data_IF_685513839719
#
_entry.id   IF_685513839719
#
_cell.length_a   1.000
_cell.length_b   1.000
_cell.length_c   1.000
_cell.angle_alpha   90.00
_cell.angle_beta   90.00
_cell.angle_gamma   90.00
#
_symmetry.space_group_name_H-M   'P 1'
#
loop_
_entity.id
_entity.type
_entity.pdbx_description
1 polymer ?
#
# COMPACT_ATOMS: atom_id res chain seq x y z
N UNK A 1 35.99 41.18 41.08
CA UNK A 1 35.78 40.19 42.16
C UNK A 1 35.31 38.85 42.01
N UNK A 2 35.21 38.03 42.39
CA UNK A 2 34.98 36.40 42.08
C UNK A 2 33.36 36.28 42.05
N UNK A 3 32.85 35.32 41.63
CA UNK A 3 32.12 34.54 41.67
C UNK A 3 31.80 32.99 40.88
N UNK A 4 32.86 31.83 41.12
CA UNK A 4 32.47 30.81 40.11
C UNK A 4 31.77 29.75 40.98
N UNK A 5 30.67 28.74 41.17
CA UNK A 5 30.02 28.10 41.64
C UNK A 5 30.00 26.54 40.51
N UNK A 6 30.66 25.78 41.81
CA UNK A 6 30.29 23.92 40.43
C UNK A 6 29.63 23.70 41.81
N UNK A 7 29.61 22.48 41.34
CA UNK A 7 28.79 21.14 41.97
C UNK A 7 27.06 20.68 41.73
N UNK A 8 26.75 19.66 41.56
CA UNK A 8 26.61 18.48 41.51
C UNK A 8 26.47 17.53 40.77
N UNK A 9 27.22 16.37 40.37
CA UNK A 9 26.85 15.36 39.63
C UNK A 9 25.87 14.79 40.47
N UNK A 10 25.09 13.86 39.47
CA UNK A 10 23.96 12.61 40.00
C UNK A 10 24.28 11.53 39.55
N UNK A 11 24.59 10.78 40.26
CA UNK A 11 25.16 9.01 39.07
C UNK A 11 23.64 8.16 38.98
N UNK A 12 23.59 7.66 37.67
CA UNK A 12 22.91 6.86 37.44
C UNK A 12 23.71 5.51 37.09
N UNK A 13 23.68 4.85 38.01
CA UNK A 13 24.40 2.90 38.24
C UNK A 13 24.05 2.14 37.05
N UNK A 14 24.92 1.62 36.48
CA UNK A 14 24.94 0.83 35.09
C UNK A 14 24.27 -0.70 36.18
N UNK A 15 23.48 -1.78 36.17
CA UNK A 15 23.74 -2.90 36.04
C UNK A 15 24.36 -3.91 34.83
N UNK A 16 25.19 -4.26 35.47
CA UNK A 16 25.83 -5.22 34.23
C UNK A 16 25.41 -6.26 34.66
N UNK A 17 24.57 -7.98 33.71
CA UNK A 17 24.22 -8.96 34.12
C UNK A 17 24.61 -9.59 33.17
N UNK A 18 25.94 -10.45 33.17
CA UNK A 18 26.46 -11.17 32.36
C UNK A 18 26.31 -12.52 32.22
N UNK A 19 25.83 -13.51 31.30
CA UNK A 19 25.87 -14.62 30.73
C UNK A 19 25.68 -15.79 31.77
N UNK A 20 24.95 -16.73 31.36
CA UNK A 20 25.09 -17.97 30.32
C UNK A 20 25.13 -19.81 31.49
N UNK A 21 24.86 -20.72 30.95
CA UNK A 21 23.98 -22.11 30.23
C UNK A 21 23.62 -23.19 30.42
N UNK A 22 22.42 -23.67 29.66
CA UNK A 22 22.43 -25.00 29.71
C UNK A 22 21.02 -25.08 30.23
N UNK A 23 20.06 -26.06 29.69
CA UNK A 23 20.39 -27.64 29.04
C UNK A 23 18.97 -27.61 28.06
N UNK A 24 19.46 -28.32 27.05
CA UNK A 24 18.76 -29.23 25.60
C UNK A 24 17.44 -29.74 26.21
N UNK A 25 16.46 -29.76 24.87
CA UNK A 25 15.57 -30.97 24.94
C UNK A 25 14.49 -30.26 23.62
N UNK A 26 14.51 -30.45 22.17
CA UNK A 26 13.22 -30.80 21.42
C UNK A 26 14.08 -31.61 20.17
N UNK A 27 13.75 -33.19 20.24
CA UNK A 27 14.03 -34.02 19.63
C UNK A 27 13.02 -33.98 18.25
N UNK A 28 13.93 -34.00 16.80
CA UNK A 28 13.00 -34.51 15.64
C UNK A 28 11.91 -35.72 15.35
N UNK A 29 11.20 -35.78 14.42
CA UNK A 29 10.20 -36.83 13.89
C UNK A 29 9.29 -36.86 14.09
N UNK A 30 8.33 -36.70 13.50
CA UNK A 30 8.03 -37.21 12.15
C UNK A 30 6.69 -36.39 11.42
N UNK A 31 6.92 -36.80 9.95
CA UNK A 31 6.00 -36.57 8.65
C UNK A 31 4.21 -36.59 8.79
N UNK A 32 3.56 -35.64 8.29
CA UNK A 32 2.14 -36.56 8.17
C UNK A 32 1.92 -35.29 6.84
N UNK A 33 1.64 -35.68 5.85
CA UNK A 33 1.19 -35.08 4.59
C UNK A 33 0.22 -33.77 4.70
N UNK A 34 0.52 -32.64 4.13
CA UNK A 34 -0.92 -31.65 4.09
C UNK A 34 -0.69 -31.78 2.61
N UNK A 35 -1.60 -32.27 2.09
CA UNK A 35 -2.04 -32.14 0.62
C UNK A 35 -2.53 -30.56 0.38
N UNK A 36 -1.51 -29.72 -0.50
CA UNK A 36 -1.74 -28.56 -1.33
C UNK A 36 -2.67 -28.93 -2.43
N UNK A 37 -4.10 -28.71 -2.66
CA UNK A 37 -4.61 -28.53 -4.19
C UNK A 37 -4.11 -27.13 -4.30
N UNK A 38 -2.77 -27.26 -5.22
CA UNK A 38 -2.72 -26.16 -6.44
C UNK A 38 -4.21 -25.90 -6.75
N UNK A 39 -4.33 -25.38 -6.73
CA UNK A 39 -5.54 -24.33 -7.43
C UNK A 39 -5.43 -23.02 -8.00
N UNK A 40 -4.38 -22.68 -9.16
CA UNK A 40 -4.21 -21.99 -10.02
C UNK A 40 -5.52 -21.36 -10.68
N UNK A 41 -6.63 -20.77 -9.58
CA UNK A 41 -7.16 -19.54 -10.32
C UNK A 41 -6.34 -18.55 -10.83
N UNK A 42 -6.33 -18.27 -11.55
CA UNK A 42 -5.99 -16.86 -12.45
C UNK A 42 -7.70 -16.22 -12.35
N UNK A 43 -7.87 -15.71 -11.20
CA UNK A 43 -8.89 -14.47 -10.54
C UNK A 43 -8.79 -13.66 -12.17
N UNK A 44 -10.07 -14.23 -12.87
CA UNK A 44 -10.20 -13.19 -14.25
C UNK A 44 -11.54 -12.28 -13.49
N UNK A 45 -10.77 -10.56 -13.31
CA UNK A 45 -11.64 -9.58 -12.52
C UNK A 45 -12.73 -8.96 -14.04
N UNK A 46 -14.04 -9.87 -13.94
CA UNK A 46 -14.71 -9.12 -14.75
C UNK A 46 -14.97 -7.67 -13.60
N UNK A 47 -14.15 -6.58 -14.54
CA UNK A 47 -14.83 -5.47 -14.53
C UNK A 47 -16.37 -4.78 -15.07
N UNK A 48 -17.49 -5.46 -14.22
CA UNK A 48 -18.50 -5.07 -14.77
C UNK A 48 -18.44 -3.39 -15.10
N UNK A 49 -18.23 -3.05 -16.29
CA UNK A 49 -18.26 -1.92 -16.33
C UNK A 49 -19.99 -1.27 -17.49
N UNK A 50 -20.08 -0.48 -16.55
CA UNK A 50 -21.18 0.21 -17.25
C UNK A 50 -20.72 1.75 -17.28
N UNK A 51 -20.43 1.81 -18.47
CA UNK A 51 -19.39 2.70 -18.46
C UNK A 51 -19.70 3.65 -20.55
N UNK A 52 -20.53 4.07 -20.36
CA UNK A 52 -20.75 5.33 -21.63
C UNK A 52 -19.10 5.24 -22.26
N UNK A 53 -19.46 5.31 -23.53
CA UNK A 53 -18.01 5.46 -24.24
C UNK A 53 -17.67 6.89 -24.46
N UNK A 54 -16.69 6.69 -23.96
CA UNK A 54 -15.13 8.15 -24.09
C UNK A 54 -14.70 8.19 -23.19
N UNK A 55 -13.43 8.49 -22.89
CA UNK A 55 -11.73 8.32 -22.59
C UNK A 55 -11.53 7.35 -21.44
N UNK A 56 -10.44 6.61 -21.24
CA UNK A 56 -9.46 7.01 -20.28
C UNK A 56 -9.74 6.53 -18.45
N UNK A 57 -9.63 4.86 -18.21
CA UNK A 57 -9.74 4.83 -16.93
C UNK A 57 -9.27 4.87 -15.92
N UNK A 58 -7.71 5.48 -16.08
CA UNK A 58 -7.09 5.97 -14.84
C UNK A 58 -6.03 7.19 -15.49
N UNK A 59 -6.46 8.16 -14.64
CA UNK A 59 -5.20 9.27 -14.46
C UNK A 59 -3.43 9.36 -13.36
N UNK A 60 -2.90 9.64 -14.06
CA UNK A 60 -1.53 9.46 -13.28
C UNK A 60 -1.27 11.49 -13.07
N UNK A 61 -1.26 11.63 -12.04
CA UNK A 61 -0.39 13.31 -11.46
C UNK A 61 1.01 13.00 -10.87
N UNK A 62 1.39 13.85 -11.50
CA UNK A 62 2.84 14.71 -11.05
C UNK A 62 2.21 14.91 -9.14
N UNK A 63 3.54 15.42 -8.53
CA UNK A 63 3.09 16.34 -7.05
C UNK A 63 2.54 17.60 -7.15
N UNK A 64 2.77 18.07 -8.28
CA UNK A 64 1.98 19.76 -8.71
C UNK A 64 0.74 19.27 -8.86
N UNK A 65 0.03 17.97 -9.34
CA UNK A 65 -1.45 17.80 -9.77
C UNK A 65 -1.32 18.18 -11.13
N UNK A 66 -0.35 18.30 -11.94
CA UNK A 66 -0.58 17.97 -12.90
C UNK A 66 -1.05 16.87 -13.86
N UNK A 67 -1.52 16.57 -14.61
CA UNK A 67 -1.95 14.88 -15.44
C UNK A 67 -0.44 14.99 -16.57
N UNK A 68 0.16 13.75 -16.11
CA UNK A 68 1.06 13.40 -16.67
C UNK A 68 1.26 12.05 -17.81
N UNK A 69 0.10 11.47 -17.49
CA UNK A 69 -0.03 10.41 -17.99
C UNK A 69 -1.86 9.73 -17.95
N UNK A 70 -2.06 9.02 -18.56
CA UNK A 70 -3.66 8.98 -19.04
C UNK A 70 -3.72 7.37 -19.44
N UNK A 71 -4.43 6.26 -18.93
CA UNK A 71 -4.59 4.90 -19.11
C UNK A 71 -5.67 4.85 -20.10
N UNK A 72 -5.88 4.18 -20.73
CA UNK A 72 -7.02 2.91 -21.44
C UNK A 72 -6.97 1.63 -20.76
N UNK A 73 -8.37 1.48 -20.91
CA UNK A 73 -8.75 0.08 -20.05
C UNK A 73 -7.87 -1.10 -20.48
N UNK A 74 -7.63 -0.55 -21.39
CA UNK A 74 -6.54 -2.62 -22.24
C UNK A 74 -5.45 -2.08 -21.68
N UNK A 75 -4.90 -0.97 -21.55
CA UNK A 75 -3.31 -0.42 -21.28
C UNK A 75 -3.27 -0.90 -19.44
N UNK A 76 -4.03 -0.94 -18.82
CA UNK A 76 -4.68 -1.63 -17.43
C UNK A 76 -5.05 -3.05 -17.04
N UNK A 77 -5.29 -3.18 -18.03
CA UNK A 77 -5.68 -4.72 -18.21
C UNK A 77 -3.91 -5.45 -18.22
N UNK A 78 -2.86 -4.58 -19.05
CA UNK A 78 -1.47 -5.09 -19.43
C UNK A 78 -0.63 -5.30 -18.06
N UNK A 79 -1.03 -3.76 -17.82
CA UNK A 79 -0.10 -3.05 -16.38
C UNK A 79 -0.43 -4.31 -15.11
N UNK A 80 -1.70 -4.95 -15.29
CA UNK A 80 -2.10 -5.74 -14.17
C UNK A 80 -1.75 -7.56 -14.67
N UNK A 81 -0.85 -7.69 -16.24
CA UNK A 81 -0.83 -9.19 -16.24
C UNK A 81 1.09 -9.32 -15.82
N UNK A 82 1.66 -8.79 -15.46
CA UNK A 82 2.93 -8.38 -14.70
C UNK A 82 2.91 -8.65 -13.58
N UNK A 83 1.95 -9.05 -13.04
CA UNK A 83 1.99 -8.94 -11.35
C UNK A 83 2.43 -9.71 -10.06
N UNK A 84 3.14 -11.24 -11.28
CA UNK A 84 3.51 -11.99 -10.71
C UNK A 84 5.42 -12.52 -10.39
N UNK A 85 5.89 -13.22 -9.61
CA UNK A 85 5.00 -13.10 -8.07
C UNK A 85 5.53 -11.87 -7.44
N UNK A 86 4.48 -11.06 -7.12
CA UNK A 86 4.65 -9.69 -6.14
C UNK A 86 4.02 -10.70 -4.46
N UNK A 87 4.82 -10.05 -3.67
CA UNK A 87 4.09 -9.95 -2.44
C UNK A 87 3.00 -9.20 -2.02
N UNK A 88 1.69 -9.52 -1.13
CA UNK A 88 0.99 -8.52 -1.31
C UNK A 88 0.69 -8.60 0.58
N UNK A 89 -0.04 -7.16 0.54
CA UNK A 89 -0.81 -6.64 1.94
C UNK A 89 -1.81 -6.48 1.89
N UNK A 90 -3.12 -6.94 2.68
CA UNK A 90 -4.09 -6.98 2.99
C UNK A 90 -4.48 -5.85 3.76
N UNK A 91 -5.43 -5.24 3.60
CA UNK A 91 -6.46 -4.28 4.62
C UNK A 91 -7.57 -3.85 4.41
N UNK A 92 -8.00 -4.15 5.85
CA UNK A 92 -9.45 -4.59 5.61
C UNK A 92 -10.59 -3.14 5.93
N UNK A 93 -11.74 -3.06 5.66
CA UNK A 93 -12.76 -2.04 5.40
C UNK A 93 -11.85 -0.77 6.08
N UNK A 94 -12.64 0.35 4.91
CA UNK A 94 -12.46 1.26 4.72
C UNK A 94 -13.53 2.58 4.96
N UNK A 95 -13.91 3.43 5.33
CA UNK A 95 -14.39 4.50 5.64
C UNK A 95 -13.69 6.04 5.65
N UNK A 96 -13.86 6.91 5.05
CA UNK A 96 -12.98 7.82 4.97
C UNK A 96 -13.92 9.42 4.12
N UNK A 97 -13.86 10.47 4.52
CA UNK A 97 -14.60 11.36 3.74
C UNK A 97 -13.71 12.36 3.09
N UNK A 98 -12.06 12.34 3.64
CA UNK A 98 -10.94 12.80 2.69
C UNK A 98 -9.96 12.04 2.15
N UNK A 99 -9.28 11.28 3.61
CA UNK A 99 -8.15 10.38 3.13
C UNK A 99 -8.08 9.10 4.34
N UNK A 100 -7.47 7.74 4.05
CA UNK A 100 -7.06 7.23 4.95
C UNK A 100 -5.49 6.58 4.36
N UNK A 101 -4.80 6.55 5.24
CA UNK A 101 -3.30 5.87 4.88
C UNK A 101 -3.82 4.14 5.45
N UNK A 102 -2.87 3.59 4.05
CA UNK A 102 -3.49 1.64 3.96
C UNK A 102 -2.27 1.42 4.94
N UNK A 103 -2.79 0.32 5.18
CA UNK A 103 -1.77 -0.66 6.23
C UNK A 103 -1.03 0.28 7.80
N UNK A 104 -1.49 1.31 8.07
CA UNK A 104 -1.33 1.85 9.51
C UNK A 104 0.61 2.91 8.74
N UNK A 105 0.03 3.27 7.70
CA UNK A 105 1.08 3.96 7.50
C UNK A 105 2.29 3.48 7.03
N UNK A 106 2.32 2.04 6.80
CA UNK A 106 3.36 0.94 6.85
C UNK A 106 4.08 1.33 5.51
N UNK A 107 5.75 1.47 5.09
CA UNK A 107 6.46 1.48 4.52
C UNK A 107 6.44 0.14 3.51
N UNK A 108 6.06 0.73 1.75
CA UNK A 108 6.59 -0.94 0.67
C UNK A 108 7.43 -0.73 -0.21
N UNK A 109 8.54 -1.88 0.29
CA UNK A 109 9.39 -1.58 -1.12
C UNK A 109 8.76 -1.90 -2.64
N UNK A 110 8.80 -1.11 -3.42
CA UNK A 110 8.70 -0.82 -4.44
C UNK A 110 6.76 -1.36 -5.17
N UNK A 111 5.94 -0.84 -4.28
CA UNK A 111 4.77 -1.32 -4.65
C UNK A 111 4.44 -1.41 -6.35
N UNK A 112 3.46 -2.14 -6.89
CA UNK A 112 3.14 -2.02 -7.90
C UNK A 112 1.85 -1.33 -8.38
N UNK A 113 0.87 -1.74 -7.36
CA UNK A 113 -0.59 -1.32 -7.42
C UNK A 113 -1.47 -1.69 -6.18
N UNK A 114 -2.03 -1.02 -6.04
CA UNK A 114 -3.33 -0.88 -4.92
C UNK A 114 -4.47 -1.51 -5.70
N UNK A 115 -5.38 -2.74 -5.38
CA UNK A 115 -6.41 -3.48 -5.27
C UNK A 115 -7.45 -2.86 -4.00
N UNK A 116 -8.55 -2.74 -4.68
CA UNK A 116 -9.77 -2.57 -3.76
C UNK A 116 -10.86 -2.58 -4.28
N UNK A 117 -11.29 -3.01 -2.99
CA UNK A 117 -13.39 -2.90 -3.26
C UNK A 117 -13.89 -2.35 -2.66
N UNK A 118 -15.35 -1.54 -3.94
CA UNK A 118 -16.23 -1.27 -3.42
C UNK A 118 -17.20 -1.49 -2.58
N UNK A 119 -17.46 -0.74 -1.42
CA UNK A 119 -18.96 -1.22 -1.05
C UNK A 119 -19.73 -0.11 -1.73
N UNK A 120 -20.68 -0.83 -2.98
CA UNK A 120 -21.50 0.42 -3.71
C UNK A 120 -20.84 1.06 -4.54
N UNK A 121 -21.08 1.90 -4.99
CA UNK A 121 -20.90 3.00 -6.24
C UNK A 121 -19.56 3.71 -5.10
N UNK A 122 -18.45 3.92 -6.06
CA UNK A 122 -17.26 5.12 -5.67
C UNK A 122 -16.87 5.51 -6.48
N UNK A 123 -16.87 6.76 -5.95
CA UNK A 123 -16.28 8.18 -7.23
C UNK A 123 -15.03 8.62 -6.67
N UNK A 124 -14.10 8.96 -7.20
CA UNK A 124 -12.96 10.32 -7.05
C UNK A 124 -12.12 9.71 -6.22
N UNK A 125 -12.08 8.16 -6.20
CA UNK A 125 -10.87 7.40 -5.19
C UNK A 125 -9.66 7.89 -5.79
N UNK A 126 -8.65 7.82 -5.12
CA UNK A 126 -6.94 8.70 -5.61
C UNK A 126 -6.28 7.91 -4.71
N UNK A 127 -5.01 7.13 -5.09
CA UNK A 127 -3.80 6.72 -4.34
C UNK A 127 -2.83 7.69 -4.34
N UNK A 128 -2.33 8.31 -2.97
CA UNK A 128 -1.42 8.94 -3.21
C UNK A 128 0.14 8.20 -2.86
N UNK A 129 0.50 8.65 -3.29
CA UNK A 129 2.29 8.05 -3.41
C UNK A 129 3.14 8.78 -2.30
N UNK A 130 3.76 8.43 -1.65
CA UNK A 130 5.11 8.97 -0.55
C UNK A 130 6.29 8.40 -0.24
N UNK A 131 7.12 9.27 -0.65
CA UNK A 131 8.56 8.59 0.12
C UNK A 131 8.94 9.76 1.15
N UNK A 132 9.00 8.90 2.64
CA UNK A 132 9.32 9.59 3.76
C UNK A 132 8.52 11.18 4.48
N UNK A 133 7.34 10.71 3.92
CA UNK A 133 6.59 12.10 3.19
C UNK A 133 6.00 13.09 2.92
N UNK A 134 7.42 13.16 1.49
CA UNK A 134 7.27 13.92 0.47
C UNK A 134 6.64 13.34 -0.37
N UNK A 135 5.25 13.83 -1.52
CA UNK A 135 4.41 13.47 -2.19
C UNK A 135 5.50 13.39 -3.33
N UNK A 136 5.44 11.74 -3.87
CA UNK A 136 6.06 11.53 -5.22
C UNK A 136 5.04 11.95 -6.29
N UNK A 137 3.63 11.44 -6.34
CA UNK A 137 2.46 11.13 -7.35
C UNK A 137 1.19 10.74 -6.84
N UNK A 138 -0.05 10.76 -7.78
CA UNK A 138 -0.54 10.79 -7.21
C UNK A 138 -1.40 9.25 -8.54
N UNK A 139 -2.31 8.68 -8.26
CA UNK A 139 -3.08 7.65 -9.34
C UNK A 139 -5.01 8.00 -9.10
N UNK A 140 -5.75 8.63 -10.12
CA UNK A 140 -7.26 8.47 -9.89
C UNK A 140 -7.99 7.67 -10.75
N UNK A 141 -8.29 6.94 -9.53
CA UNK A 141 -9.87 6.09 -10.74
C UNK A 141 -10.83 7.49 -11.62
N UNK A 142 -10.95 7.16 -12.65
CA UNK A 142 -11.75 7.36 -13.30
C UNK A 142 -13.04 8.00 -13.11
N UNK A 143 -14.19 8.29 -13.27
CA UNK A 143 -15.63 8.14 -13.16
C UNK A 143 -15.49 7.66 -11.72
N UNK A 144 -16.82 6.64 -11.95
CA UNK A 144 -17.25 6.22 -10.27
C UNK A 144 -17.35 4.45 -10.99
N UNK A 145 -16.78 3.84 -10.08
CA UNK A 145 -16.74 2.12 -9.85
C UNK A 145 -17.64 1.50 -8.67
N UNK A 146 -18.41 0.08 -9.28
CA UNK A 146 -18.51 -0.94 -8.31
C UNK A 146 -17.67 -1.94 -8.22
N UNK A 147 -17.59 -2.81 -7.02
CA UNK A 147 -16.79 -4.36 -7.50
C UNK A 147 -14.85 -3.77 -7.04
N UNK A 148 -14.32 -4.74 -7.67
CA UNK A 148 -12.95 -4.81 -7.72
C UNK A 148 -12.01 -3.68 -8.77
N UNK A 149 -11.19 -2.76 -7.94
CA UNK A 149 -10.18 -1.69 -9.37
C UNK A 149 -8.86 -2.13 -8.52
N UNK A 150 -7.84 -2.06 -9.61
CA UNK A 150 -6.63 -2.37 -9.17
C UNK A 150 -6.23 -1.07 -9.91
N UNK A 151 -5.39 -0.17 -9.36
CA UNK A 151 -4.79 1.01 -9.55
C UNK A 151 -3.15 0.47 -9.55
N UNK A 152 -2.83 0.46 -11.12
CA UNK A 152 -1.03 0.36 -11.09
C UNK A 152 -0.61 1.86 -10.51
N UNK A 153 0.62 1.59 -10.01
CA UNK A 153 1.32 2.97 -9.27
C UNK A 153 2.98 2.63 -9.24
N UNK A 154 3.09 1.57 -9.85
CA UNK A 154 4.74 1.06 -10.34
C UNK A 154 5.55 2.19 -11.08
N UNK A 155 4.71 3.07 -11.59
CA UNK A 155 5.47 4.31 -12.75
C UNK A 155 6.18 5.46 -11.70
N UNK A 156 5.17 5.47 -10.51
CA UNK A 156 5.50 6.33 -9.80
C UNK A 156 6.51 5.78 -8.29
N UNK A 157 6.84 4.59 -8.47
CA UNK A 157 7.89 4.01 -7.48
C UNK A 157 9.03 3.26 -7.81
N UNK A 158 9.34 3.26 -9.35
CA UNK A 158 10.18 2.12 -9.86
C UNK A 158 11.32 3.56 -10.42
N UNK A 159 11.55 4.60 -9.90
CA UNK A 159 12.04 5.57 -10.17
C UNK A 159 13.44 6.22 -9.09
N UNK A 160 13.04 6.36 -8.11
CA UNK A 160 13.39 6.74 -6.94
C UNK A 160 14.33 5.84 -5.97
N UNK A 161 15.63 6.69 -5.78
CA UNK A 161 16.44 5.42 -5.08
C UNK A 161 16.29 5.13 -3.41
N UNK A 162 14.69 6.01 -2.75
CA UNK A 162 14.79 4.90 -1.13
C UNK A 162 13.62 4.02 -1.37
N UNK A 163 13.43 3.35 -2.56
CA UNK A 163 12.60 2.27 -2.96
C UNK A 163 11.61 2.04 -1.81
N UNK A 164 11.39 2.57 -1.16
CA UNK A 164 10.09 2.22 0.07
C UNK A 164 8.93 3.25 0.49
N UNK A 165 8.17 3.22 -0.05
CA UNK A 165 6.98 4.16 -0.22
C UNK A 165 6.18 3.75 0.98
N UNK A 166 4.85 4.64 1.22
CA UNK A 166 3.65 4.60 1.71
C UNK A 166 2.70 5.18 1.08
N UNK A 167 1.32 4.44 1.31
CA UNK A 167 0.50 4.69 0.38
C UNK A 167 -1.31 5.38 1.12
N UNK A 168 -1.57 6.39 0.28
CA UNK A 168 -2.58 6.58 1.32
C UNK A 168 -4.30 7.04 0.03
N UNK A 169 -5.35 6.29 0.69
CA UNK A 169 -5.94 6.07 0.02
C UNK A 169 -6.64 7.65 0.47
N UNK A 170 -7.16 8.64 -1.36
CA UNK A 170 -7.72 10.01 -1.02
C UNK A 170 -9.10 9.88 -1.83
N UNK A 171 -9.96 10.74 -0.85
CA UNK A 171 -11.34 11.44 -1.25
C UNK A 171 -11.67 12.37 -2.14
N UNK A 172 -11.57 12.57 -3.43
CA UNK A 172 -11.18 13.90 -4.42
C UNK A 172 -12.84 13.94 -4.63
N UNK A 173 -13.83 12.95 -4.66
CA UNK A 173 -15.24 13.09 -5.10
C UNK A 173 -16.45 13.81 -4.51
N UNK A 174 -15.61 14.01 -3.01
CA UNK A 174 -16.29 14.76 -2.34
C UNK A 174 -17.16 13.46 -1.26
N UNK A 175 -18.31 13.63 -0.48
CA UNK A 175 -18.81 12.51 0.28
C UNK A 175 -17.99 11.97 1.34
N UNK A 176 -18.46 10.57 1.33
CA UNK A 176 -17.75 9.51 2.19
C UNK A 176 -17.60 8.49 0.88
N UNK A 177 -16.33 7.44 1.24
CA UNK A 177 -16.26 6.48 0.22
C UNK A 177 -16.11 5.39 1.77
N UNK A 178 -16.74 4.21 0.78
CA UNK A 178 -16.39 2.67 1.23
C UNK A 178 -16.08 1.53 0.68
N UNK A 179 -15.16 1.40 1.31
CA UNK A 179 -14.79 -0.03 0.66
C UNK A 179 -14.32 -1.18 1.86
N UNK A 180 -14.61 -2.48 1.24
CA UNK A 180 -14.88 -3.55 1.55
C UNK A 180 -13.10 -3.78 2.14
N UNK A 181 -12.46 -3.49 1.71
CA UNK A 181 -10.91 -3.47 1.58
C UNK A 181 -9.76 -3.74 0.31
N UNK A 182 -9.16 -4.18 0.62
CA UNK A 182 -7.93 -4.27 -0.42
C UNK A 182 -6.72 -4.81 -0.36
N UNK A 183 -5.83 -4.73 -1.49
CA UNK A 183 -4.35 -5.28 -1.34
C UNK A 183 -3.45 -4.44 -2.02
N UNK A 184 -2.19 -4.22 -1.29
CA UNK A 184 -1.15 -3.69 -1.89
C UNK A 184 0.01 -4.64 -2.20
N UNK A 185 0.28 -4.42 -3.83
CA UNK A 185 1.09 -5.66 -4.47
C UNK A 185 2.38 -4.94 -4.93
N UNK A 186 3.39 -5.94 -3.76
CA UNK A 186 4.57 -4.66 -3.63
C UNK A 186 6.00 -6.01 -3.96
#
# INVERSE_FOLDING_TARGET
>A
MKKKFLVKAGAFALSVGILLPTTTNAAYGETTTSNVPATTENVKYEQTNEMNNEKAFIEVRDKKGNVIKTYSKEEVEKLNQNLAPLSYETFGPAQFSSYKWIASKKNFYRPKSVNVEADGKVCGLTIGVYDSREPVGEVSAKGCFTGGLNLPISHLTDRFSTNYYSLKLINKGGGTIYLLGGQVYY
#
